data_IF_238323682707
#
_entry.id   IF_238323682707
#
_cell.length_a   1.000
_cell.length_b   1.000
_cell.length_c   1.000
_cell.angle_alpha   90.00
_cell.angle_beta   90.00
_cell.angle_gamma   90.00
#
_symmetry.space_group_name_H-M   'P 1'
#
loop_
_entity.id
_entity.type
_entity.pdbx_description
1 polymer ?
#
# COMPACT_ATOMS: atom_id res chain seq x y z
N UNK A 1 27.78 -0.61 -0.88
CA UNK A 1 27.14 0.08 -0.86
C UNK A 1 26.51 0.66 -0.72
N UNK A 2 26.08 1.38 -0.74
CA UNK A 2 25.11 1.82 -0.30
C UNK A 2 23.63 1.57 -0.37
N UNK A 3 23.07 1.20 0.37
CA UNK A 3 22.62 0.66 0.45
C UNK A 3 21.70 1.70 0.24
N UNK A 4 21.05 2.14 -0.83
CA UNK A 4 20.00 2.97 -1.08
C UNK A 4 18.30 2.02 -0.64
N UNK A 5 17.84 2.91 0.60
CA UNK A 5 16.66 1.90 0.50
C UNK A 5 15.73 2.20 -0.57
N UNK A 6 15.40 0.94 -1.37
CA UNK A 6 14.41 0.94 -2.22
C UNK A 6 13.02 1.01 -1.85
N UNK A 7 12.42 2.00 -2.69
CA UNK A 7 10.94 2.04 -2.13
C UNK A 7 10.08 2.15 -3.04
N UNK A 8 9.22 1.32 -3.37
CA UNK A 8 8.29 1.28 -4.64
C UNK A 8 6.42 1.82 -4.02
N UNK A 9 5.65 2.06 -4.87
CA UNK A 9 4.73 2.75 -4.84
C UNK A 9 3.60 2.39 -5.22
N UNK A 10 2.50 1.50 -4.47
CA UNK A 10 1.54 0.76 -5.00
C UNK A 10 0.23 1.64 -5.38
N UNK A 11 -0.28 1.39 -6.67
CA UNK A 11 -0.76 2.47 -7.13
C UNK A 11 -1.95 1.68 -7.75
N UNK A 12 -3.15 2.20 -7.46
CA UNK A 12 -4.67 1.88 -8.16
C UNK A 12 -4.86 0.32 -7.62
N UNK A 13 -4.29 0.10 -6.05
CA UNK A 13 -4.67 -1.04 -5.69
C UNK A 13 -5.84 -0.91 -5.07
N UNK A 14 -6.70 -1.16 -5.85
CA UNK A 14 -8.32 -1.16 -5.28
C UNK A 14 -9.07 -1.95 -5.74
N UNK A 15 -9.47 -2.48 -4.62
CA UNK A 15 -10.63 -3.47 -4.94
C UNK A 15 -11.83 -2.97 -5.08
N UNK A 16 -12.70 -3.69 -6.43
CA UNK A 16 -13.45 -3.46 -6.96
C UNK A 16 -14.66 -4.30 -6.08
N UNK A 17 -16.02 -3.52 -6.08
CA UNK A 17 -16.44 -3.27 -5.37
C UNK A 17 -17.38 -5.24 -4.68
N UNK A 18 -17.52 -5.69 -6.21
CA UNK A 18 -17.46 -7.28 -5.76
C UNK A 18 -16.89 -8.25 -4.99
N UNK A 19 -15.64 -7.42 -5.16
CA UNK A 19 -14.47 -8.29 -4.31
C UNK A 19 -14.41 -8.35 -3.29
N UNK A 20 -14.42 -7.08 -2.64
CA UNK A 20 -14.63 -7.15 -1.23
C UNK A 20 -14.85 -7.72 0.02
N UNK A 21 -15.75 -8.61 0.09
CA UNK A 21 -16.46 -9.80 0.56
C UNK A 21 -15.42 -11.12 0.56
N UNK A 22 -15.10 -11.19 -0.96
CA UNK A 22 -14.34 -12.47 -0.84
C UNK A 22 -12.95 -12.94 -0.59
N UNK A 23 -11.96 -11.81 -0.14
CA UNK A 23 -11.05 -11.31 0.53
C UNK A 23 -9.99 -11.51 -0.53
N UNK A 24 -10.52 -11.07 -1.86
CA UNK A 24 -9.64 -11.20 -2.86
C UNK A 24 -8.52 -9.42 -2.82
N UNK A 25 -8.88 -8.61 -1.78
CA UNK A 25 -7.99 -7.40 -1.93
C UNK A 25 -7.39 -7.78 -0.95
N UNK A 26 -7.32 -8.96 0.19
CA UNK A 26 -5.90 -9.30 0.89
C UNK A 26 -5.03 -10.07 0.08
N UNK A 27 -5.62 -10.79 -1.00
CA UNK A 27 -4.53 -11.66 -1.85
C UNK A 27 -3.97 -10.78 -2.80
N UNK A 28 -4.72 -9.86 -3.50
CA UNK A 28 -3.88 -8.83 -3.94
C UNK A 28 -3.17 -7.94 -3.12
N UNK A 29 -3.22 -7.34 -2.41
CA UNK A 29 -1.87 -7.14 -1.48
C UNK A 29 -0.98 -7.97 -1.00
N UNK A 30 -1.30 -9.24 -0.62
CA UNK A 30 -0.17 -10.23 -0.16
C UNK A 30 0.63 -10.43 -1.42
N UNK A 31 -0.01 -10.63 -2.80
CA UNK A 31 0.97 -10.92 -4.49
C UNK A 31 1.79 -9.58 -4.18
N UNK A 32 1.30 -8.26 -3.65
CA UNK A 32 2.01 -7.03 -3.76
C UNK A 32 3.12 -6.71 -3.25
N UNK A 33 2.86 -7.07 -1.97
CA UNK A 33 4.06 -7.10 -0.84
C UNK A 33 4.82 -8.11 -1.05
N UNK A 34 4.68 -9.75 -1.50
CA UNK A 34 5.42 -10.66 -1.79
C UNK A 34 6.38 -10.25 -2.96
N UNK A 35 5.34 -9.53 -4.28
CA UNK A 35 6.45 -9.43 -5.24
C UNK A 35 7.81 -8.57 -4.63
N UNK A 36 7.38 -7.14 -4.20
CA UNK A 36 8.00 -6.13 -3.38
C UNK A 36 9.57 -6.78 -3.16
N UNK A 37 8.84 -7.64 -2.23
CA UNK A 37 10.08 -8.36 -1.51
C UNK A 37 11.12 -9.20 -2.04
N UNK A 38 10.55 -10.17 -2.93
CA UNK A 38 11.64 -11.00 -4.33
C UNK A 38 11.99 -9.90 -5.32
N UNK A 39 11.45 -8.42 -5.12
CA UNK A 39 12.23 -7.63 -5.82
C UNK A 39 13.81 -6.90 -5.16
N UNK A 40 13.04 -6.55 -4.03
CA UNK A 40 14.33 -6.17 -2.95
C UNK A 40 13.90 -4.74 -3.06
N UNK A 41 12.89 -4.37 -2.66
CA UNK A 41 12.86 -3.46 -2.08
C UNK A 41 12.64 -3.49 -0.69
N UNK A 42 12.30 -2.25 -0.29
CA UNK A 42 12.67 -2.11 1.11
C UNK A 42 11.26 -1.99 2.51
N UNK A 43 10.48 -1.14 0.88
CA UNK A 43 9.78 -0.66 1.48
C UNK A 43 8.60 0.20 0.56
N UNK A 44 7.18 -0.29 1.02
CA UNK A 44 6.10 0.36 -0.07
C UNK A 44 5.73 1.38 0.79
N UNK A 45 5.30 2.65 -0.49
CA UNK A 45 4.25 3.81 0.25
C UNK A 45 2.87 3.30 -0.92
N UNK A 46 1.87 4.47 -0.33
CA UNK A 46 0.74 4.34 -0.91
C UNK A 46 0.37 5.46 -0.83
N UNK A 47 -0.98 5.77 -1.64
CA UNK A 47 -2.05 7.16 -1.26
C UNK A 47 -2.74 6.58 -1.07
N UNK A 48 -4.02 7.27 -0.82
CA UNK A 48 -5.23 6.52 -0.90
C UNK A 48 -6.38 7.73 -0.07
N UNK A 49 -7.38 7.81 -0.43
CA UNK A 49 -8.89 8.82 0.24
C UNK A 49 -9.63 7.99 1.00
N UNK A 50 -9.55 8.90 2.12
CA UNK A 50 -10.30 8.31 3.26
C UNK A 50 -11.28 7.80 3.30
N UNK A 51 -12.30 8.18 2.20
CA UNK A 51 -13.93 7.90 1.46
C UNK A 51 -13.78 5.79 1.49
N UNK A 52 -11.98 5.85 1.25
CA UNK A 52 -12.33 4.28 1.01
C UNK A 52 -11.73 3.72 2.42
N UNK A 53 -12.94 3.72 2.73
CA UNK A 53 -12.41 2.91 4.42
C UNK A 53 -12.07 1.42 4.38
N UNK A 54 -12.59 0.70 3.72
CA UNK A 54 -12.25 -0.50 3.76
C UNK A 54 -10.75 -1.06 3.21
N UNK A 55 -10.35 -0.01 2.27
CA UNK A 55 -8.62 -0.38 1.79
C UNK A 55 -7.68 0.32 3.22
N UNK A 56 -8.23 1.25 3.53
CA UNK A 56 -7.60 1.90 4.60
C UNK A 56 -7.36 0.55 5.63
N UNK A 57 -8.49 0.41 6.20
CA UNK A 57 -8.61 -0.55 6.99
C UNK A 57 -8.03 -2.04 6.86
N UNK A 58 -7.22 -2.65 5.52
CA UNK A 58 -6.99 -3.64 5.02
C UNK A 58 -5.63 -3.17 5.23
N UNK A 59 -4.87 -1.80 4.68
CA UNK A 59 -3.35 -1.83 4.62
C UNK A 59 -3.02 -1.47 6.31
N UNK A 60 -3.85 -1.24 7.36
CA UNK A 60 -3.91 -0.94 8.88
C UNK A 60 -3.28 -2.46 9.33
N UNK A 61 -4.10 -3.20 8.75
CA UNK A 61 -4.05 -4.82 8.95
C UNK A 61 -3.13 -5.51 8.71
N UNK A 62 -2.64 -4.82 7.66
CA UNK A 62 -1.12 -5.59 6.83
C UNK A 62 0.53 -4.91 7.53
N UNK A 63 0.04 -4.27 8.31
CA UNK A 63 1.17 -3.18 8.58
C UNK A 63 1.94 -2.00 8.41
N UNK A 64 0.44 -1.07 7.88
CA UNK A 64 0.96 -0.10 6.73
C UNK A 64 0.23 1.28 8.04
N UNK A 65 1.17 1.95 8.36
CA UNK A 65 1.17 3.22 9.21
C UNK A 65 0.56 4.48 8.14
N UNK A 66 0.23 5.68 8.97
CA UNK A 66 0.19 6.67 7.76
C UNK A 66 1.31 7.41 8.21
N UNK A 67 1.88 7.77 7.34
CA UNK A 67 3.09 8.92 6.88
C UNK A 67 2.51 10.43 6.56
N UNK A 68 3.59 11.29 7.10
CA UNK A 68 2.74 12.46 5.90
C UNK A 68 3.11 12.63 4.32
N UNK A 69 2.44 14.07 3.40
CA UNK A 69 2.20 13.30 2.51
C UNK A 69 3.62 13.59 1.56
N UNK A 70 3.67 12.86 0.42
CA UNK A 70 4.57 12.70 -0.01
C UNK A 70 4.90 12.73 -1.17
N UNK A 71 3.65 13.30 -2.19
CA UNK A 71 3.39 13.36 -3.41
C UNK A 71 1.97 14.53 -3.81
N UNK A 72 1.98 14.87 -4.82
CA UNK A 72 1.41 16.31 -5.03
C UNK A 72 -0.29 15.85 -5.49
N UNK A 73 -0.87 14.33 -5.40
CA UNK A 73 -1.79 14.20 -5.63
C UNK A 73 -2.95 14.66 -4.89
N UNK A 74 -3.76 15.76 -5.31
CA UNK A 74 -4.50 16.24 -4.69
C UNK A 74 -6.02 15.67 -4.19
N UNK A 75 -6.21 14.62 -4.85
CA UNK A 75 -7.35 13.36 -4.72
C UNK A 75 -7.00 12.43 -3.29
N UNK A 76 -5.79 12.63 -3.15
CA UNK A 76 -5.47 11.87 -1.76
C UNK A 76 -5.34 12.44 -0.59
N UNK A 77 -5.71 12.15 0.40
CA UNK A 77 -5.88 12.40 1.89
C UNK A 77 -5.36 11.29 2.83
N UNK A 78 -5.01 10.26 2.16
CA UNK A 78 -4.25 9.37 3.22
C UNK A 78 -2.65 8.78 2.51
N UNK A 79 -2.02 9.02 3.38
CA UNK A 79 -0.18 8.27 2.86
C UNK A 79 -0.02 7.24 4.24
N UNK A 80 0.25 6.18 2.83
CA UNK A 80 1.02 5.31 4.08
C UNK A 80 2.31 4.65 3.87
N UNK A 81 2.65 3.75 4.49
CA UNK A 81 3.64 3.05 4.29
C UNK A 81 4.20 1.58 4.79
N UNK A 82 4.48 1.01 4.55
CA UNK A 82 4.89 -0.37 4.97
C UNK A 82 6.53 -0.93 4.77
N UNK A 83 7.54 -1.25 5.85
CA UNK A 83 8.86 -1.42 5.85
C UNK A 83 8.73 -2.80 5.18
N UNK A 84 9.46 -3.25 4.57
CA UNK A 84 9.82 -4.81 4.59
C UNK A 84 10.55 -5.89 4.74
N UNK A 85 11.48 -4.81 5.33
CA UNK A 85 13.23 -5.27 6.28
C UNK A 85 13.24 -5.18 7.58
#
# INVERSE_FOLDING_TARGET
MKQFESTCELKRMYVLRGFRRSGLGQKLLDTAIDFAKSVGYSMIVLDSSKMLYAARALYLKNGFIDIPKYNDNYRADVFMERRLT
#
